data_IF_034049636534
#
_entry.id   IF_034049636534
#
_cell.length_a   1.000
_cell.length_b   1.000
_cell.length_c   1.000
_cell.angle_alpha   90.00
_cell.angle_beta   90.00
_cell.angle_gamma   90.00
#
_symmetry.space_group_name_H-M   'P 1'
#
loop_
_entity.id
_entity.type
_entity.pdbx_description
1 polymer ?
#
# COMPACT_ATOMS: atom_id res chain seq x y z
N UNK A 1 -14.10 -11.57 -10.79
CA UNK A 1 -13.31 -11.00 -10.19
C UNK A 1 -12.19 -11.03 -9.23
N UNK A 2 -12.12 -12.52 -8.44
CA UNK A 2 -11.44 -12.49 -7.60
C UNK A 2 -9.89 -13.34 -8.39
N UNK A 3 -10.61 -14.21 -9.81
CA UNK A 3 -9.18 -14.61 -10.61
C UNK A 3 -8.62 -13.47 -11.06
N UNK A 4 -9.25 -12.44 -11.36
CA UNK A 4 -8.46 -11.44 -12.18
C UNK A 4 -7.72 -10.54 -11.13
N UNK A 5 -8.16 -10.35 -9.68
CA UNK A 5 -7.60 -10.10 -8.60
C UNK A 5 -6.70 -10.48 -8.47
N UNK A 6 -6.11 -12.05 -8.46
CA UNK A 6 -5.01 -12.71 -8.61
C UNK A 6 -3.66 -13.10 -9.08
N UNK A 7 -4.56 -12.75 -10.74
CA UNK A 7 -3.40 -12.29 -11.49
C UNK A 7 -3.11 -11.45 -11.43
N UNK A 8 -3.10 -10.19 -10.87
CA UNK A 8 -3.00 -9.15 -11.14
C UNK A 8 -1.59 -8.67 -9.80
N UNK A 9 -2.60 -9.42 -9.28
CA UNK A 9 -1.64 -9.73 -7.33
C UNK A 9 0.06 -10.26 -7.06
N UNK A 10 -0.29 -11.22 -8.94
CA UNK A 10 0.83 -12.19 -9.25
C UNK A 10 1.94 -11.50 -10.03
N UNK A 11 1.52 -10.37 -11.21
CA UNK A 11 2.68 -9.88 -11.56
C UNK A 11 3.23 -8.29 -11.05
N UNK A 12 2.46 -8.49 -9.69
CA UNK A 12 2.49 -6.75 -8.73
C UNK A 12 3.78 -7.76 -7.95
N UNK A 13 3.17 -8.62 -7.33
CA UNK A 13 4.12 -9.28 -6.71
C UNK A 13 5.83 -9.54 -7.03
N UNK A 14 5.91 -9.95 -8.72
CA UNK A 14 6.51 -10.00 -9.49
C UNK A 14 7.73 -9.15 -9.51
N UNK A 15 7.01 -7.52 -9.02
CA UNK A 15 7.85 -6.19 -9.24
C UNK A 15 8.58 -5.74 -7.57
N UNK A 16 8.00 -7.16 -6.55
CA UNK A 16 8.65 -6.62 -5.81
C UNK A 16 9.84 -6.21 -5.52
N UNK A 17 10.61 -5.49 -4.75
CA UNK A 17 12.32 -5.57 -4.70
C UNK A 17 12.27 -5.78 -3.46
N UNK A 18 13.40 -6.86 -3.24
CA UNK A 18 13.84 -7.57 -1.85
C UNK A 18 12.44 -7.78 -1.08
N UNK A 19 11.36 -7.99 -1.37
CA UNK A 19 10.29 -8.64 -0.69
C UNK A 19 9.33 -6.86 -0.04
N UNK A 20 9.43 -6.24 -0.69
CA UNK A 20 8.53 -5.46 -0.95
C UNK A 20 8.04 -4.19 -1.91
N UNK A 21 6.72 -4.41 -1.97
CA UNK A 21 6.06 -3.53 -3.13
C UNK A 21 5.27 -1.96 -2.52
N UNK A 22 5.88 -0.98 -3.64
CA UNK A 22 4.98 0.13 -3.05
C UNK A 22 4.56 0.45 -4.51
N UNK A 23 3.83 0.62 -5.16
CA UNK A 23 2.81 0.94 -6.75
C UNK A 23 1.60 1.81 -6.66
N UNK A 24 1.36 2.38 -7.77
CA UNK A 24 0.12 3.41 -7.96
C UNK A 24 -1.04 2.16 -8.66
N UNK A 25 -2.08 1.83 -8.21
CA UNK A 25 -3.16 1.12 -9.07
C UNK A 25 -4.11 2.32 -8.95
N UNK A 26 -4.37 2.41 -9.62
CA UNK A 26 -5.71 3.58 -10.04
C UNK A 26 -6.99 2.92 -10.36
N UNK A 27 -8.33 3.42 -10.34
CA UNK A 27 -9.48 2.81 -10.71
C UNK A 27 -10.63 1.58 -9.73
N UNK A 28 -9.58 1.91 -8.71
CA UNK A 28 -10.09 0.63 -7.48
C UNK A 28 -10.78 1.47 -6.26
N UNK A 29 -11.86 0.77 -5.99
CA UNK A 29 -12.30 0.84 -4.98
C UNK A 29 -11.39 0.87 -3.31
N UNK A 30 -11.57 1.76 -2.48
CA UNK A 30 -10.67 1.66 -1.61
C UNK A 30 -10.82 0.25 -0.76
N UNK A 31 -11.81 -0.80 -0.91
CA UNK A 31 -11.82 -1.97 -0.35
C UNK A 31 -10.94 -2.79 -1.39
N UNK A 32 -10.91 -2.68 -2.58
CA UNK A 32 -10.30 -3.36 -4.14
C UNK A 32 -8.92 -3.25 -3.85
N UNK A 33 -8.86 -2.37 -3.42
CA UNK A 33 -7.20 -1.92 -3.39
C UNK A 33 -6.59 -2.50 -1.92
N UNK A 34 -7.70 -2.71 -1.01
CA UNK A 34 -7.07 -3.10 0.02
C UNK A 34 -6.97 -4.68 -0.08
N UNK A 35 -7.96 -5.46 -0.42
CA UNK A 35 -8.02 -6.82 -0.78
C UNK A 35 -6.70 -7.12 -2.07
N UNK A 36 -6.33 -6.35 -2.83
CA UNK A 36 -4.93 -6.48 -3.92
C UNK A 36 -4.06 -6.22 -2.53
N UNK A 37 -3.59 -5.06 -1.74
CA UNK A 37 -2.33 -5.31 -1.16
C UNK A 37 -2.36 -6.47 -0.42
N UNK A 38 -3.80 -7.26 0.30
CA UNK A 38 -3.52 -8.13 1.28
C UNK A 38 -2.81 -9.62 0.10
N UNK A 39 -3.69 -9.25 -1.22
CA UNK A 39 -3.57 -10.62 -2.34
C UNK A 39 -2.04 -10.70 -2.24
N UNK A 40 -1.27 -9.28 -2.80
CA UNK A 40 0.18 -9.18 -3.17
C UNK A 40 1.25 -9.62 -1.89
N UNK A 41 0.88 -9.06 -0.49
CA UNK A 41 1.47 -9.28 0.60
C UNK A 41 1.87 -11.00 1.19
N UNK A 42 0.15 -11.66 0.67
CA UNK A 42 0.34 -13.02 0.98
C UNK A 42 1.01 -14.38 -0.01
N UNK A 43 1.42 -13.49 -0.96
CA UNK A 43 2.50 -14.18 -1.76
C UNK A 43 4.11 -14.43 -1.34
N UNK A 44 4.59 -15.79 -1.68
CA UNK A 44 5.49 -15.53 -0.78
C UNK A 44 7.23 -14.67 -1.15
N UNK A 45 7.86 -14.52 0.03
CA UNK A 45 8.62 -13.69 -0.28
C UNK A 45 8.76 -11.99 0.24
N UNK A 46 7.42 -11.80 0.20
CA UNK A 46 6.66 -10.26 0.52
C UNK A 46 6.27 -10.21 1.93
N UNK A 47 7.07 -9.28 2.48
CA UNK A 47 7.21 -9.14 3.89
C UNK A 47 6.22 -8.07 3.88
N UNK A 48 6.36 -6.24 3.15
CA UNK A 48 5.81 -4.87 3.01
C UNK A 48 5.33 -4.94 1.51
N UNK A 49 3.57 -4.35 1.65
CA UNK A 49 3.24 -3.91 0.21
C UNK A 49 2.26 -2.19 0.76
N UNK A 50 2.40 -1.23 -0.33
CA UNK A 50 1.83 -0.16 -0.36
C UNK A 50 1.35 -0.08 -1.22
N UNK A 51 0.13 0.39 -1.24
CA UNK A 51 -0.57 0.73 -2.86
C UNK A 51 -1.32 1.58 -2.34
N UNK A 52 -1.20 2.79 -3.64
CA UNK A 52 -1.66 4.31 -3.26
C UNK A 52 -2.86 4.15 -5.13
N UNK A 53 -4.01 4.82 -5.21
CA UNK A 53 -4.65 4.82 -5.93
C UNK A 53 -5.91 6.05 -6.27
N UNK A 54 -6.04 6.56 -7.12
CA UNK A 54 -7.23 7.42 -7.17
C UNK A 54 -8.27 6.79 -7.50
N UNK A 55 -9.49 7.24 -6.89
CA UNK A 55 -10.33 6.25 -7.44
C UNK A 55 -11.61 6.73 -8.46
N UNK A 56 -12.49 6.23 -8.48
CA UNK A 56 -13.30 7.39 -9.99
C UNK A 56 -13.85 7.86 -9.30
N UNK A 57 -14.28 8.24 -8.04
CA UNK A 57 -14.70 9.46 -7.48
C UNK A 57 -13.96 10.72 -7.34
N UNK A 58 -12.48 10.42 -7.69
CA UNK A 58 -11.53 11.27 -7.60
C UNK A 58 -10.78 11.13 -6.20
N UNK A 59 -10.75 10.63 -5.27
CA UNK A 59 -11.20 10.23 -3.81
C UNK A 59 -9.44 9.52 -3.86
N UNK A 60 -8.54 10.02 -3.29
CA UNK A 60 -6.73 8.75 -2.88
C UNK A 60 -7.26 7.70 -2.16
N UNK A 61 -7.26 6.96 -2.39
CA UNK A 61 -6.73 5.86 -1.25
C UNK A 61 -5.45 5.08 -1.49
N UNK A 62 -4.73 4.87 -0.24
CA UNK A 62 -3.86 4.53 0.71
C UNK A 62 -4.16 3.01 1.37
N UNK A 63 -2.99 1.98 0.92
CA UNK A 63 -3.39 1.22 2.06
C UNK A 63 -1.93 0.63 2.07
N UNK A 64 -1.22 0.31 3.28
CA UNK A 64 -0.23 -0.64 3.86
C UNK A 64 -0.73 -2.14 4.47
N UNK A 65 -0.19 -3.09 3.88
CA UNK A 65 -0.65 -4.27 4.10
C UNK A 65 1.21 -5.11 4.39
N UNK A 66 1.46 -5.45 5.76
CA UNK A 66 2.75 -6.17 6.33
C UNK A 66 2.49 -7.53 6.88
N UNK A 67 3.90 -8.36 6.63
CA UNK A 67 3.17 -9.75 7.44
C UNK A 67 3.59 -9.70 8.95
N UNK A 68 2.96 -10.10 9.49
CA UNK A 68 2.71 -9.86 11.01
C UNK A 68 4.14 -10.67 11.92
N UNK A 69 4.25 -11.07 11.14
CA UNK A 69 6.05 -11.78 11.48
C UNK A 69 7.13 -10.53 11.31
N UNK A 70 6.85 -9.78 10.42
CA UNK A 70 7.71 -8.99 9.90
C UNK A 70 8.57 -7.88 10.94
N UNK A 71 7.53 -7.34 11.81
CA UNK A 71 8.12 -6.63 13.32
C UNK A 71 7.89 -4.88 12.35
N UNK A 72 7.42 -5.04 11.53
CA UNK A 72 7.17 -3.61 10.86
C UNK A 72 5.28 -3.30 11.16
N UNK A 73 5.11 -1.92 11.14
CA UNK A 73 3.80 -1.65 11.63
C UNK A 73 3.15 -0.59 10.04
N UNK A 74 1.90 -1.36 9.61
CA UNK A 74 1.47 -1.30 8.90
C UNK A 74 0.95 0.63 8.59
N UNK A 75 0.26 0.72 9.93
CA UNK A 75 0.50 2.42 9.68
C UNK A 75 1.75 2.92 9.60
N UNK A 76 2.98 3.11 10.08
CA UNK A 76 3.59 3.92 9.61
C UNK A 76 4.41 3.96 8.61
N UNK A 77 4.46 3.05 7.55
CA UNK A 77 4.56 2.76 6.32
C UNK A 77 3.71 3.66 5.23
N UNK A 78 2.72 4.82 5.64
CA UNK A 78 1.73 5.61 4.56
C UNK A 78 1.34 6.49 5.54
N UNK A 79 1.45 6.73 6.70
CA UNK A 79 1.42 8.04 7.52
C UNK A 79 1.45 9.15 7.33
N UNK A 80 3.01 9.37 7.06
CA UNK A 80 3.43 10.65 5.66
C UNK A 80 3.20 10.91 4.55
N UNK A 81 2.45 9.87 4.02
CA UNK A 81 2.00 9.77 2.44
C UNK A 81 0.13 10.04 3.29
N UNK A 82 -0.23 9.76 4.10
CA UNK A 82 -1.15 10.41 3.83
C UNK A 82 -1.64 11.64 4.44
N UNK A 83 -0.92 12.28 4.96
CA UNK A 83 -0.72 13.78 5.27
C UNK A 83 -0.49 14.30 4.12
N UNK A 84 0.10 14.40 3.21
CA UNK A 84 0.76 14.47 2.34
C UNK A 84 -0.80 14.78 0.85
N UNK A 85 -1.37 13.67 0.68
CA UNK A 85 -2.45 13.45 0.08
C UNK A 85 -4.07 14.28 0.82
N UNK A 86 -3.60 14.79 2.19
CA UNK A 86 -4.80 15.73 2.59
C UNK A 86 -5.51 15.31 3.66
N UNK A 87 -5.56 13.88 3.83
CA UNK A 87 -5.99 13.23 4.52
C UNK A 87 -5.39 12.30 5.99
N UNK A 88 -6.18 11.12 6.45
CA UNK A 88 -5.55 10.75 7.48
C UNK A 88 -5.99 8.57 7.25
N UNK A 89 -5.16 8.45 7.92
CA UNK A 89 -5.32 6.84 8.15
C UNK A 89 -6.25 6.29 9.31
N UNK A 90 -6.49 4.99 9.08
CA UNK A 90 -6.56 3.89 10.03
C UNK A 90 -6.21 2.62 10.18
N UNK A 91 -6.19 1.85 10.97
CA UNK A 91 -5.82 -0.05 10.72
C UNK A 91 -5.14 -0.76 11.71
N UNK A 92 -5.43 -1.73 12.65
CA UNK A 92 -4.75 -2.84 13.01
C UNK A 92 -3.85 -3.72 12.57
N UNK A 93 -2.51 -3.09 13.62
CA UNK A 93 -1.27 -4.26 13.52
C UNK A 93 -0.90 -4.17 11.56
N UNK A 94 -1.33 -5.61 11.22
CA UNK A 94 -0.44 -5.51 9.80
C UNK A 94 -1.20 -5.23 8.46
N UNK A 95 -2.23 -4.28 9.09
CA UNK A 95 -3.00 -3.47 7.82
C UNK A 95 -3.39 -2.30 8.39
N UNK A 96 -3.07 -1.37 7.37
CA UNK A 96 -3.96 -0.05 7.59
C UNK A 96 -4.04 0.57 5.80
N UNK A 97 -5.29 1.64 6.32
CA UNK A 97 -5.49 2.06 5.18
C UNK A 97 -5.66 3.75 5.45
N UNK A 98 -5.68 4.47 4.73
CA UNK A 98 -6.01 6.19 4.58
C UNK A 98 -6.21 6.33 3.28
N UNK A 99 -7.16 7.37 2.96
CA UNK A 99 -7.64 8.15 1.51
C UNK A 99 -7.30 10.14 2.08
N UNK A 100 -7.78 10.24 1.26
CA UNK A 100 -7.13 12.37 1.37
C UNK A 100 -7.77 12.55 -0.13
N UNK A 101 -7.75 13.66 -0.25
CA UNK A 101 -8.35 14.70 -1.57
C UNK A 101 -7.49 15.17 -2.24
N UNK A 102 -6.37 14.99 -2.16
CA UNK A 102 -4.90 15.34 -3.42
C UNK A 102 -4.30 14.19 -3.81
N UNK A 103 -4.91 14.49 -4.90
CA UNK A 103 -4.51 13.24 -6.02
C UNK A 103 -3.03 13.97 -6.39
N UNK A 104 -3.22 15.13 -6.52
CA UNK A 104 -1.76 15.91 -7.33
C UNK A 104 -0.78 15.42 -6.06
N UNK A 105 -1.17 15.13 -5.09
CA UNK A 105 0.55 14.57 -4.24
C UNK A 105 0.53 13.17 -3.96
N UNK A 106 -0.44 12.36 -4.95
CA UNK A 106 -0.24 11.24 -4.87
C UNK A 106 0.97 10.52 -5.33
N UNK A 107 1.88 10.79 -5.98
CA UNK A 107 3.22 10.55 -6.79
C UNK A 107 4.18 10.73 -5.78
N UNK A 108 3.89 12.10 -5.06
CA UNK A 108 4.93 12.37 -3.95
C UNK A 108 4.74 11.39 -2.76
N UNK A 109 3.73 11.05 -2.53
CA UNK A 109 3.49 10.44 -1.43
C UNK A 109 3.41 8.90 -1.48
N UNK A 110 3.39 8.55 -2.42
CA UNK A 110 4.02 7.08 -2.80
C UNK A 110 5.72 6.88 -2.77
N UNK A 111 6.55 7.96 -3.12
CA UNK A 111 8.07 7.93 -2.76
C UNK A 111 7.87 8.15 -1.54
N UNK A 112 7.56 9.10 -0.60
CA UNK A 112 7.77 9.03 1.09
C UNK A 112 6.88 7.33 1.45
N UNK A 113 6.01 7.23 1.21
CA UNK A 113 5.91 5.32 1.10
C UNK A 113 7.24 4.75 1.35
N UNK A 114 7.69 4.63 -0.38
CA UNK A 114 9.03 3.87 -0.35
C UNK A 114 10.09 4.17 0.97
N UNK A 115 10.17 5.18 0.87
CA UNK A 115 11.50 5.72 2.62
C UNK A 115 10.68 5.08 3.37
N UNK A 116 9.68 5.34 3.81
CA UNK A 116 8.94 4.71 4.61
C UNK A 116 9.48 2.80 4.92
N UNK A 117 9.13 2.43 3.85
CA UNK A 117 9.21 1.04 3.81
C UNK A 117 10.87 0.14 4.30
N UNK A 118 11.46 1.20 2.82
CA UNK A 118 12.91 1.16 3.19
C UNK A 118 13.62 1.30 4.60
N UNK A 119 13.47 2.75 5.58
CA UNK A 119 13.58 2.70 6.68
C UNK A 119 12.96 1.85 7.68
N UNK A 120 11.62 1.08 7.48
CA UNK A 120 11.44 0.26 8.50
C UNK A 120 12.13 -1.31 8.47
N UNK A 121 12.53 -1.77 7.15
CA UNK A 121 13.25 -3.24 7.04
C UNK A 121 14.87 -2.88 7.23
N UNK A 122 15.26 -1.75 7.28
CA UNK A 122 16.72 -1.57 7.84
C UNK A 122 16.95 -1.59 9.73
N UNK A 123 15.63 -1.29 10.20
CA UNK A 123 15.27 -1.30 11.59
C UNK A 123 15.08 -2.60 11.87
N UNK A 124 14.95 -3.44 11.47
CA UNK A 124 14.58 -4.89 11.86
C UNK A 124 15.58 -5.80 11.85
#
# INVERSE_FOLDING_TARGET
>A
RQAQLGLQAGDLAARAKSGALVTRVDGLAPSDLRDLAIAIRAKQGIEAVVLGGVSDSGGVALVAAVTPASGIKAGELIKDAARQVGGGGGGKGDIATAGGKNAAALDDALVTATQAVEAARRAK
#
